data_IF_359932755013
#
_entry.id   IF_359932755013
#
_cell.length_a   1.000
_cell.length_b   1.000
_cell.length_c   1.000
_cell.angle_alpha   90.00
_cell.angle_beta   90.00
_cell.angle_gamma   90.00
#
_symmetry.space_group_name_H-M   'P 1'
#
loop_
_entity.id
_entity.type
_entity.pdbx_description
1 polymer ?
#
# COMPACT_ATOMS: atom_id res chain seq x y z
N UNK A 1 -44.64 23.81 25.36
CA UNK A 1 -43.63 22.93 26.35
C UNK A 1 -42.40 23.47 25.73
N UNK A 2 -41.68 24.26 26.33
CA UNK A 2 -39.91 24.70 25.38
C UNK A 2 -39.26 23.87 25.95
N UNK A 3 -38.87 22.47 25.23
CA UNK A 3 -37.84 21.64 26.26
C UNK A 3 -36.21 22.35 26.05
N UNK A 4 -35.64 23.09 27.13
CA UNK A 4 -34.33 23.36 27.53
C UNK A 4 -33.19 22.64 27.42
N UNK A 5 -32.55 22.57 26.22
CA UNK A 5 -31.73 21.63 26.43
C UNK A 5 -30.44 22.23 27.23
N UNK A 6 -29.64 21.54 28.22
CA UNK A 6 -29.21 22.30 29.32
C UNK A 6 -27.59 21.18 28.80
N UNK A 7 -26.70 22.37 28.92
CA UNK A 7 -25.08 21.51 28.45
C UNK A 7 -24.82 21.38 30.22
N UNK A 8 -24.70 19.87 29.88
CA UNK A 8 -23.66 19.38 31.41
C UNK A 8 -22.33 19.26 30.95
N UNK A 9 -21.77 20.33 31.23
CA UNK A 9 -20.08 19.84 31.01
C UNK A 9 -19.66 18.89 32.18
N UNK A 10 -18.66 18.05 30.91
CA UNK A 10 -18.30 17.04 31.29
C UNK A 10 -17.53 16.68 32.95
N UNK A 11 -17.49 16.04 33.85
CA UNK A 11 -16.36 16.16 35.11
C UNK A 11 -15.28 16.41 34.46
N UNK A 12 -14.30 17.12 34.70
CA UNK A 12 -12.59 17.03 34.71
C UNK A 12 -12.34 16.10 35.65
N UNK A 13 -12.26 14.85 34.58
CA UNK A 13 -11.22 13.77 35.45
C UNK A 13 -10.13 14.75 36.06
N UNK A 14 -9.59 13.93 37.08
CA UNK A 14 -8.36 14.37 38.17
C UNK A 14 -7.40 13.60 37.24
N UNK A 15 -6.23 14.62 36.41
CA UNK A 15 -5.45 13.56 35.46
C UNK A 15 -4.55 13.78 36.79
N UNK A 16 -3.54 12.39 37.10
CA UNK A 16 -2.53 12.67 37.54
C UNK A 16 -2.01 13.03 36.92
N UNK A 17 -0.76 14.23 37.57
CA UNK A 17 -0.12 15.32 37.30
C UNK A 17 1.03 14.39 35.87
N UNK A 18 0.80 14.74 34.61
CA UNK A 18 1.86 14.44 33.30
C UNK A 18 2.86 14.83 34.14
N UNK A 19 3.70 13.58 33.81
CA UNK A 19 5.51 14.26 34.27
C UNK A 19 5.69 15.60 33.88
N UNK A 20 6.25 16.25 34.72
CA UNK A 20 6.82 17.60 34.89
C UNK A 20 7.93 18.08 33.41
N UNK A 21 8.57 16.71 33.16
CA UNK A 21 9.49 17.00 31.99
C UNK A 21 8.61 16.86 30.41
N UNK A 22 8.34 17.62 29.58
CA UNK A 22 7.73 17.53 28.49
C UNK A 22 9.01 16.42 27.41
N UNK A 23 10.49 15.99 27.66
CA UNK A 23 10.81 14.81 27.08
C UNK A 23 10.94 13.77 27.66
N UNK A 24 10.31 12.97 29.23
CA UNK A 24 9.93 11.97 29.45
C UNK A 24 8.65 11.74 28.99
N UNK A 25 7.53 12.85 28.65
CA UNK A 25 6.22 12.51 28.22
C UNK A 25 6.22 12.08 27.04
N UNK A 26 7.26 12.98 26.17
CA UNK A 26 7.55 12.98 24.50
C UNK A 26 7.48 11.00 24.70
N UNK A 27 8.97 10.60 25.58
CA UNK A 27 9.40 9.63 25.07
C UNK A 27 8.34 8.44 25.83
N UNK A 28 7.30 8.69 26.61
CA UNK A 28 6.41 7.34 26.96
C UNK A 28 5.21 7.27 25.80
N UNK A 29 4.83 8.59 25.17
CA UNK A 29 3.98 8.90 24.04
C UNK A 29 4.74 7.92 22.69
N UNK A 30 5.81 8.03 22.46
CA UNK A 30 6.52 7.83 21.87
C UNK A 30 6.76 5.38 21.71
N UNK A 31 6.35 5.27 23.34
CA UNK A 31 6.33 3.66 23.36
C UNK A 31 5.11 3.62 23.70
N UNK A 32 3.93 4.13 23.74
CA UNK A 32 2.45 4.16 23.73
C UNK A 32 2.05 4.26 22.05
N UNK A 33 2.60 4.93 21.15
CA UNK A 33 2.67 4.52 19.73
C UNK A 33 3.27 3.88 19.03
N UNK A 34 4.04 3.25 19.71
CA UNK A 34 5.06 2.03 18.77
C UNK A 34 3.82 1.09 19.45
N UNK A 35 3.17 0.92 21.12
CA UNK A 35 3.14 -0.32 20.99
C UNK A 35 1.18 -0.08 20.51
N UNK A 36 0.67 0.87 20.24
CA UNK A 36 -0.22 0.29 18.91
C UNK A 36 0.17 -0.51 17.73
N UNK A 37 1.10 -0.22 17.14
CA UNK A 37 1.42 -0.98 16.10
C UNK A 37 1.03 -2.22 16.40
N UNK A 38 1.11 -3.25 17.73
CA UNK A 38 1.15 -4.64 17.53
C UNK A 38 0.10 -4.99 17.46
N UNK A 39 -1.27 -4.88 17.92
CA UNK A 39 -2.47 -5.10 17.43
C UNK A 39 -3.05 -4.57 15.91
N UNK A 40 -1.93 -4.03 15.36
CA UNK A 40 -2.22 -3.98 13.62
C UNK A 40 -1.67 -4.64 13.11
N UNK A 41 -0.63 -5.47 13.93
CA UNK A 41 -0.21 -6.71 12.78
C UNK A 41 1.08 -5.92 12.21
N UNK A 42 1.63 -5.21 12.17
CA UNK A 42 3.13 -4.61 11.40
C UNK A 42 4.43 -5.59 11.81
N UNK A 43 5.29 -5.87 11.19
CA UNK A 43 6.36 -6.54 10.78
C UNK A 43 7.21 -5.90 11.70
N UNK A 44 8.34 -7.02 12.86
CA UNK A 44 8.99 -6.35 13.76
C UNK A 44 10.14 -5.10 13.59
N UNK A 45 10.90 -5.39 11.86
CA UNK A 45 11.71 -4.53 11.21
C UNK A 45 10.89 -3.66 10.58
N UNK A 46 9.91 -3.66 10.35
CA UNK A 46 8.93 -2.39 10.16
C UNK A 46 8.81 -1.23 11.16
N UNK A 47 8.51 -2.07 11.99
CA UNK A 47 8.26 -1.14 13.61
C UNK A 47 9.56 -0.45 14.03
N UNK A 48 11.03 -1.47 13.90
CA UNK A 48 12.28 -1.03 14.16
C UNK A 48 12.56 0.25 13.17
N UNK A 49 12.62 -0.20 12.10
CA UNK A 49 12.88 1.14 11.07
C UNK A 49 12.13 2.21 10.97
N UNK A 50 10.99 2.50 11.35
CA UNK A 50 9.81 3.70 11.34
C UNK A 50 10.04 4.15 12.58
N UNK A 51 10.13 3.65 14.32
CA UNK A 51 11.18 4.09 15.58
C UNK A 51 12.20 5.05 15.19
N UNK A 52 13.09 4.22 14.27
CA UNK A 52 14.57 4.59 14.22
C UNK A 52 14.35 6.44 13.48
N UNK A 53 13.44 6.20 11.81
CA UNK A 53 13.16 7.49 11.68
C UNK A 53 12.19 8.79 12.50
N UNK A 54 11.15 8.29 13.48
CA UNK A 54 10.61 9.04 14.55
C UNK A 54 11.47 9.41 15.28
N UNK A 55 12.41 8.76 15.87
CA UNK A 55 13.60 9.05 16.60
C UNK A 55 14.19 10.62 15.67
N UNK A 56 15.00 10.02 14.68
CA UNK A 56 15.66 11.23 13.76
C UNK A 56 14.78 12.25 13.61
N UNK A 57 13.59 12.36 13.54
CA UNK A 57 12.97 13.29 12.97
C UNK A 57 12.72 14.19 14.35
N UNK A 58 12.23 13.66 15.28
CA UNK A 58 11.94 14.63 16.65
C UNK A 58 12.90 14.43 17.16
N UNK A 59 14.73 14.59 16.98
CA UNK A 59 15.68 14.69 16.78
C UNK A 59 16.57 16.51 16.11
N UNK A 60 15.63 16.02 14.86
CA UNK A 60 15.65 16.93 13.98
C UNK A 60 14.89 18.46 14.70
N UNK A 61 13.63 17.89 15.04
CA UNK A 61 12.67 18.78 14.73
C UNK A 61 13.40 20.02 16.43
N UNK A 62 14.24 19.05 17.28
CA UNK A 62 14.62 19.85 18.61
C UNK A 62 13.65 20.13 19.39
N UNK A 63 12.18 20.28 19.33
CA UNK A 63 11.47 20.47 20.34
C UNK A 63 10.22 19.05 20.27
N UNK A 64 9.53 19.10 21.76
CA UNK A 64 8.43 18.50 22.02
C UNK A 64 7.09 18.56 20.89
N UNK A 65 6.46 17.58 20.44
CA UNK A 65 6.28 17.12 19.75
C UNK A 65 4.62 18.16 19.85
N UNK A 66 4.41 18.50 20.37
CA UNK A 66 3.20 19.22 20.29
C UNK A 66 2.97 20.76 20.30
N UNK A 67 5.16 20.85 20.51
CA UNK A 67 5.36 22.58 20.48
C UNK A 67 5.65 22.77 18.83
N UNK A 68 5.91 21.93 18.06
CA UNK A 68 6.09 21.66 16.64
C UNK A 68 5.35 22.40 15.87
N UNK A 69 5.49 23.70 15.07
CA UNK A 69 5.27 24.98 14.30
C UNK A 69 5.17 23.96 12.67
N UNK A 70 4.34 24.33 11.91
CA UNK A 70 4.80 24.13 10.31
C UNK A 70 5.77 24.63 9.97
N UNK A 71 6.35 25.85 10.17
CA UNK A 71 7.47 26.76 9.87
C UNK A 71 9.07 25.68 10.39
N UNK A 72 9.21 25.11 11.50
CA UNK A 72 9.51 23.74 12.18
C UNK A 72 9.88 22.33 11.10
N UNK A 73 8.59 22.21 10.70
CA UNK A 73 8.55 20.87 9.54
C UNK A 73 9.44 21.77 8.14
N UNK A 74 8.96 22.71 7.90
CA UNK A 74 9.66 23.54 6.43
C UNK A 74 11.11 23.54 6.69
N UNK A 75 11.49 24.19 7.59
CA UNK A 75 13.32 23.85 8.16
C UNK A 75 14.17 22.61 7.86
N UNK A 76 13.01 21.78 8.85
CA UNK A 76 13.92 20.17 8.64
C UNK A 76 13.69 19.69 7.12
N UNK A 77 12.72 19.81 5.89
CA UNK A 77 12.42 19.26 5.41
C UNK A 77 13.26 20.03 4.19
N UNK A 78 13.86 21.59 4.87
CA UNK A 78 14.55 22.35 4.01
C UNK A 78 16.22 21.50 4.03
N UNK A 79 16.42 21.38 5.10
CA UNK A 79 17.72 20.73 5.75
C UNK A 79 18.32 19.77 4.98
N UNK A 80 17.03 18.78 5.28
CA UNK A 80 17.65 17.31 4.32
C UNK A 80 17.41 17.61 2.88
N UNK A 81 17.05 18.56 2.55
CA UNK A 81 16.92 18.89 1.46
C UNK A 81 18.78 19.59 0.52
N UNK A 82 19.08 20.08 1.55
CA UNK A 82 20.55 20.60 1.31
C UNK A 82 21.72 19.65 1.73
N UNK A 83 21.18 18.63 2.51
CA UNK A 83 21.65 17.60 2.58
C UNK A 83 21.98 16.44 1.63
N UNK A 84 21.61 16.84 0.27
CA UNK A 84 20.91 15.95 -0.55
C UNK A 84 20.27 15.09 -0.25
N UNK A 85 19.39 14.65 0.88
CA UNK A 85 18.27 13.59 0.85
C UNK A 85 17.28 13.49 -0.22
N UNK A 86 17.01 11.71 -0.66
CA UNK A 86 16.20 11.72 -1.61
C UNK A 86 14.71 12.83 -1.30
N UNK A 87 13.87 12.93 -2.52
CA UNK A 87 12.67 12.92 -2.09
C UNK A 87 11.67 12.07 -1.26
N UNK A 88 11.63 10.95 -1.64
CA UNK A 88 11.45 9.90 -1.06
C UNK A 88 11.70 9.90 0.82
N UNK A 89 12.83 9.72 0.85
CA UNK A 89 13.44 9.81 2.16
C UNK A 89 12.59 11.41 3.13
N UNK A 90 12.68 12.23 2.67
CA UNK A 90 12.24 13.05 3.06
C UNK A 90 10.20 13.46 3.59
N UNK A 91 9.67 12.83 2.38
CA UNK A 91 8.31 12.49 2.64
C UNK A 91 8.39 11.55 3.93
N UNK A 92 9.01 10.89 4.21
CA UNK A 92 8.94 9.25 4.98
C UNK A 92 8.90 10.35 5.92
N UNK A 93 9.74 11.27 6.36
CA UNK A 93 10.05 11.92 7.97
C UNK A 93 8.54 12.95 8.07
N UNK A 94 8.17 13.31 7.42
CA UNK A 94 6.61 14.28 7.41
C UNK A 94 5.37 13.11 7.76
N UNK A 95 5.72 12.35 6.77
CA UNK A 95 4.37 10.64 7.12
C UNK A 95 4.61 10.06 8.20
N UNK A 96 5.33 10.16 9.29
CA UNK A 96 5.95 9.10 10.21
C UNK A 96 5.55 10.41 11.44
N UNK A 97 5.91 11.73 11.54
CA UNK A 97 5.65 12.87 11.82
C UNK A 97 4.37 13.01 12.25
N UNK A 98 3.19 13.03 10.85
CA UNK A 98 1.84 13.44 10.66
C UNK A 98 1.21 11.58 11.51
N UNK A 99 1.78 10.60 11.36
CA UNK A 99 1.24 9.52 11.85
C UNK A 99 1.05 10.22 13.50
N UNK A 100 2.39 9.97 13.96
CA UNK A 100 2.49 10.09 15.29
C UNK A 100 1.82 11.11 16.17
N UNK A 101 1.82 12.87 15.23
CA UNK A 101 0.42 13.69 15.61
C UNK A 101 -0.51 13.48 15.63
N UNK A 102 -0.84 12.92 14.24
CA UNK A 102 -2.29 11.73 14.71
C UNK A 102 -2.67 10.95 15.85
N UNK A 103 -1.78 10.09 16.06
CA UNK A 103 -1.82 9.28 17.67
C UNK A 103 -1.95 10.20 18.49
N UNK A 104 -1.60 11.10 18.60
CA UNK A 104 -1.40 12.47 19.78
C UNK A 104 -2.94 12.99 20.30
N UNK A 105 -3.57 13.10 19.05
CA UNK A 105 -4.71 13.88 18.88
C UNK A 105 -5.33 12.87 19.12
N UNK A 106 -5.44 11.92 18.79
CA UNK A 106 -6.62 10.65 19.19
C UNK A 106 -6.59 10.24 20.40
N UNK A 107 -5.60 10.10 21.04
CA UNK A 107 -5.33 9.29 22.75
C UNK A 107 -4.37 9.85 23.64
N UNK A 108 -3.88 11.43 23.48
CA UNK A 108 -2.86 12.33 24.23
C UNK A 108 -3.49 13.18 24.36
N UNK A 109 -4.36 13.86 23.77
CA UNK A 109 -4.83 15.44 23.32
C UNK A 109 -5.56 15.95 24.69
N UNK A 110 -6.45 15.18 25.71
CA UNK A 110 -6.50 15.36 26.87
C UNK A 110 -5.74 15.79 27.69
N UNK A 111 -4.38 14.85 28.19
CA UNK A 111 -3.05 14.92 28.67
C UNK A 111 -2.33 15.92 28.16
N UNK A 112 -2.04 16.31 27.06
CA UNK A 112 -1.10 17.18 26.61
C UNK A 112 -1.93 18.66 27.12
N UNK A 113 -3.57 19.09 26.82
CA UNK A 113 -3.81 20.25 27.21
C UNK A 113 -4.04 20.29 28.84
N UNK A 114 -4.01 18.96 29.40
CA UNK A 114 -4.11 19.80 30.97
C UNK A 114 -2.49 19.67 31.51
N UNK A 115 -1.49 19.06 30.76
CA UNK A 115 -0.45 19.28 31.76
C UNK A 115 0.49 20.34 30.79
N UNK A 116 0.37 20.90 29.64
CA UNK A 116 1.01 21.99 28.65
C UNK A 116 -0.02 22.97 28.06
N UNK A 117 -1.09 22.68 27.96
CA UNK A 117 -1.72 23.48 28.13
C UNK A 117 -1.57 23.84 26.52
N UNK A 118 -1.87 22.99 25.77
CA UNK A 118 -1.50 23.15 24.50
C UNK A 118 -2.59 22.61 23.67
N UNK A 119 -3.20 23.17 22.53
CA UNK A 119 -4.52 22.79 22.00
C UNK A 119 -3.58 21.78 20.67
N UNK A 120 -3.55 20.64 20.71
CA UNK A 120 -2.98 20.08 19.47
C UNK A 120 -3.52 20.05 18.51
N UNK A 121 -2.69 20.91 17.22
CA UNK A 121 -3.46 20.71 15.76
C UNK A 121 -2.79 20.57 14.88
N UNK A 122 -2.77 19.36 14.28
CA UNK A 122 -1.01 19.01 12.90
C UNK A 122 -0.88 19.92 12.43
N UNK A 123 0.87 20.17 12.59
CA UNK A 123 1.39 21.32 11.62
C UNK A 123 1.87 20.95 10.51
N UNK A 124 1.52 19.94 10.16
CA UNK A 124 1.63 19.36 8.67
C UNK A 124 0.47 19.69 7.58
N UNK A 125 0.75 20.56 6.99
CA UNK A 125 -0.06 21.44 6.25
C UNK A 125 0.02 20.51 4.07
N UNK A 126 -0.48 21.44 3.76
CA UNK A 126 -0.30 21.03 2.00
C UNK A 126 0.64 21.63 1.66
N UNK A 127 1.94 22.38 1.62
CA UNK A 127 2.74 22.63 1.24
C UNK A 127 4.01 22.45 1.96
N UNK A 128 4.06 21.61 3.52
CA UNK A 128 4.91 20.82 3.53
C UNK A 128 4.83 19.58 3.46
N UNK A 129 3.74 19.11 3.54
CA UNK A 129 3.94 17.85 3.00
C UNK A 129 3.54 17.67 1.52
N UNK A 130 4.86 17.40 0.99
CA UNK A 130 5.26 16.93 -0.43
C UNK A 130 3.91 16.02 -1.16
N UNK A 131 3.26 16.66 -1.95
CA UNK A 131 2.52 15.46 -2.62
C UNK A 131 3.21 14.56 -3.36
N UNK A 132 2.12 13.77 -3.68
CA UNK A 132 2.25 12.35 -4.51
C UNK A 132 2.52 13.41 -6.19
N UNK A 133 2.88 14.91 -6.39
CA UNK A 133 3.44 14.91 -7.61
C UNK A 133 4.48 13.93 -7.80
N UNK A 134 4.44 13.51 -9.17
CA UNK A 134 4.73 12.13 -9.99
C UNK A 134 5.75 11.80 -9.65
N UNK A 135 6.66 10.59 -9.70
CA UNK A 135 7.97 10.10 -9.50
C UNK A 135 8.83 10.49 -10.90
N UNK A 136 8.17 11.87 -10.85
CA UNK A 136 9.26 12.57 -12.11
C UNK A 136 10.69 12.97 -11.28
N UNK A 137 11.33 11.91 -10.45
CA UNK A 137 12.72 11.73 -10.34
C UNK A 137 13.26 11.51 -11.80
N UNK A 138 14.03 11.86 -12.29
CA UNK A 138 15.15 11.22 -13.35
C UNK A 138 15.70 10.29 -12.90
N UNK A 139 15.46 9.11 -11.78
CA UNK A 139 16.05 7.77 -11.55
C UNK A 139 14.75 7.26 -11.90
N UNK A 140 13.99 7.05 -12.34
CA UNK A 140 13.04 6.65 -12.73
C UNK A 140 13.51 6.29 -14.06
N UNK A 141 13.91 4.77 -14.32
CA UNK A 141 14.56 3.87 -15.54
C UNK A 141 12.92 3.63 -16.09
N UNK A 142 12.94 4.40 -17.70
CA UNK A 142 12.16 4.42 -18.12
C UNK A 142 11.91 2.71 -18.63
N UNK A 143 10.62 2.30 -18.82
CA UNK A 143 9.89 0.99 -19.20
C UNK A 143 11.29 0.62 -20.67
N UNK A 144 12.01 -0.75 -20.18
CA UNK A 144 12.72 -0.94 -21.04
C UNK A 144 11.93 -1.13 -22.28
N UNK A 145 12.70 -0.81 -23.82
CA UNK A 145 12.57 -1.10 -25.65
C UNK A 145 11.63 -2.87 -25.62
N UNK A 146 10.53 -2.98 -26.63
CA UNK A 146 10.58 -3.77 -26.77
C UNK A 146 11.25 -4.71 -27.18
N UNK A 147 12.33 -4.15 -28.04
CA UNK A 147 13.76 -4.80 -28.74
C UNK A 147 14.37 -5.50 -27.55
N UNK A 148 14.76 -4.16 -26.43
CA UNK A 148 15.63 -4.75 -25.50
C UNK A 148 15.23 -6.16 -24.71
N UNK A 149 13.94 -5.64 -24.88
CA UNK A 149 13.28 -7.34 -24.24
C UNK A 149 12.96 -8.75 -24.59
N UNK A 150 13.53 -7.84 -25.99
CA UNK A 150 13.22 -9.35 -26.94
C UNK A 150 14.82 -9.83 -26.66
N UNK A 151 16.13 -8.97 -26.36
CA UNK A 151 17.22 -9.03 -26.06
C UNK A 151 17.44 -9.97 -25.04
N UNK A 152 16.89 -9.79 -23.69
CA UNK A 152 16.92 -9.77 -22.88
C UNK A 152 16.61 -11.74 -22.80
N UNK A 153 15.14 -11.66 -23.16
CA UNK A 153 15.03 -13.22 -23.57
C UNK A 153 15.62 -14.36 -24.42
N UNK A 154 16.23 -13.34 -25.50
CA UNK A 154 17.16 -14.31 -26.60
C UNK A 154 18.67 -15.04 -25.85
N UNK A 155 18.93 -13.78 -24.49
CA UNK A 155 19.93 -14.08 -24.14
C UNK A 155 19.61 -15.25 -23.02
N UNK A 156 18.75 -14.56 -22.12
CA UNK A 156 17.82 -15.88 -21.36
C UNK A 156 17.85 -17.63 -21.72
N UNK A 157 17.70 -17.95 -23.10
CA UNK A 157 17.53 -18.83 -24.33
C UNK A 157 18.95 -19.35 -24.44
N UNK A 158 19.75 -18.51 -24.70
CA UNK A 158 21.41 -18.87 -25.04
C UNK A 158 21.83 -19.70 -23.53
N UNK A 159 21.52 -18.86 -22.60
CA UNK A 159 22.01 -19.21 -21.24
C UNK A 159 21.61 -20.87 -21.00
N UNK A 160 20.15 -21.05 -21.37
CA UNK A 160 19.27 -22.08 -20.95
C UNK A 160 20.24 -23.78 -21.53
N UNK A 161 20.95 -23.00 -23.05
CA UNK A 161 21.56 -23.82 -23.80
C UNK A 161 23.24 -24.31 -23.27
N UNK A 162 23.86 -23.65 -22.80
CA UNK A 162 25.08 -23.17 -22.25
C UNK A 162 25.33 -23.23 -20.72
N UNK A 163 23.92 -23.61 -20.27
CA UNK A 163 24.15 -23.71 -19.12
C UNK A 163 24.56 -24.97 -18.15
N UNK A 164 25.69 -24.96 -17.61
CA UNK A 164 26.31 -26.49 -16.64
C UNK A 164 24.73 -27.11 -15.63
N UNK A 165 24.00 -26.50 -15.65
CA UNK A 165 22.99 -27.01 -14.97
C UNK A 165 22.01 -26.17 -15.58
N UNK A 166 20.51 -27.21 -15.77
CA UNK A 166 19.52 -26.82 -16.65
C UNK A 166 18.69 -26.15 -15.34
N UNK A 167 18.44 -26.73 -14.21
CA UNK A 167 17.37 -26.21 -13.99
C UNK A 167 17.68 -24.82 -13.06
N UNK A 168 18.72 -24.26 -12.58
CA UNK A 168 18.44 -23.34 -12.65
C UNK A 168 18.42 -21.93 -13.50
N UNK A 169 18.80 -22.32 -14.64
CA UNK A 169 18.56 -21.29 -15.99
C UNK A 169 17.30 -21.33 -16.46
N UNK A 170 16.34 -22.47 -16.46
CA UNK A 170 14.87 -23.16 -17.22
C UNK A 170 14.32 -21.98 -16.20
N UNK A 171 14.68 -22.09 -14.19
CA UNK A 171 13.85 -21.82 -13.76
C UNK A 171 13.82 -20.16 -13.62
N UNK A 172 15.18 -19.83 -13.96
CA UNK A 172 15.04 -17.92 -14.17
C UNK A 172 14.63 -17.40 -15.21
N UNK A 173 14.39 -18.02 -16.48
CA UNK A 173 13.97 -17.46 -17.37
C UNK A 173 12.32 -17.91 -17.17
N UNK A 174 11.88 -18.80 -16.98
CA UNK A 174 10.48 -18.76 -16.48
C UNK A 174 9.79 -17.75 -15.88
N UNK A 175 10.71 -17.54 -14.45
CA UNK A 175 10.24 -16.82 -13.81
C UNK A 175 10.48 -15.27 -14.15
N UNK A 176 10.87 -14.75 -15.22
CA UNK A 176 11.19 -13.48 -15.86
C UNK A 176 9.96 -13.34 -16.68
N UNK A 177 9.68 -14.41 -17.37
CA UNK A 177 8.33 -14.96 -18.77
C UNK A 177 7.24 -14.68 -18.18
N UNK A 178 7.38 -15.05 -16.41
CA UNK A 178 5.87 -14.68 -15.33
C UNK A 178 6.24 -13.65 -15.34
N UNK A 179 7.15 -12.66 -14.72
CA UNK A 179 7.31 -11.50 -14.12
C UNK A 179 6.53 -10.66 -15.47
N UNK A 180 6.94 -10.66 -16.52
CA UNK A 180 6.74 -9.92 -17.73
C UNK A 180 5.42 -9.47 -18.28
N UNK A 181 4.71 -10.96 -18.10
CA UNK A 181 3.19 -11.21 -18.99
C UNK A 181 2.26 -10.59 -17.66
N UNK A 182 2.38 -11.59 -16.29
CA UNK A 182 1.53 -11.58 -15.08
C UNK A 182 1.75 -10.11 -14.18
N UNK A 183 2.60 -9.30 -14.78
CA UNK A 183 2.75 -7.91 -13.99
C UNK A 183 2.87 -8.22 -12.29
N UNK A 184 3.71 -9.33 -11.92
CA UNK A 184 3.50 -9.16 -10.28
C UNK A 184 4.54 -8.34 -9.95
N UNK A 185 4.30 -8.67 -8.72
CA UNK A 185 5.56 -8.23 -7.53
C UNK A 185 6.12 -9.16 -7.16
N UNK A 186 7.41 -8.89 -6.90
CA UNK A 186 8.46 -9.83 -6.60
C UNK A 186 8.14 -10.89 -5.56
N UNK A 187 7.87 -10.19 -4.42
CA UNK A 187 7.17 -11.09 -3.33
C UNK A 187 5.66 -11.84 -3.54
N UNK A 188 5.08 -11.14 -4.25
CA UNK A 188 3.84 -11.77 -4.86
C UNK A 188 4.47 -13.12 -5.89
N UNK A 189 5.54 -12.65 -6.47
CA UNK A 189 5.97 -14.45 -7.27
C UNK A 189 6.82 -14.79 -6.12
N UNK A 190 7.69 -14.66 -5.22
CA UNK A 190 8.31 -15.09 -4.54
C UNK A 190 7.44 -16.44 -3.61
N UNK A 191 6.03 -16.21 -3.43
CA UNK A 191 4.80 -16.86 -2.75
C UNK A 191 3.62 -17.67 -3.71
N UNK A 192 4.25 -17.54 -4.74
CA UNK A 192 3.23 -18.66 -6.02
C UNK A 192 3.23 -20.16 -5.84
N UNK A 193 2.67 -20.79 -5.37
CA UNK A 193 2.95 -22.11 -5.45
C UNK A 193 2.44 -23.05 -6.88
N UNK A 194 2.61 -24.16 -7.17
CA UNK A 194 2.04 -25.20 -7.82
C UNK A 194 0.35 -24.88 -8.47
N UNK A 195 -0.57 -25.13 -7.13
CA UNK A 195 -2.01 -25.08 -7.30
C UNK A 195 -2.34 -23.83 -8.01
N UNK A 196 -1.48 -22.70 -7.74
CA UNK A 196 -1.66 -21.47 -8.00
C UNK A 196 -1.83 -21.15 -9.70
N UNK A 197 -1.82 -21.79 -10.63
CA UNK A 197 -1.40 -21.95 -11.51
C UNK A 197 -2.63 -23.13 -11.99
N UNK A 198 -3.56 -22.46 -12.83
CA UNK A 198 -4.47 -22.67 -13.67
C UNK A 198 -4.44 -22.69 -14.77
N UNK A 199 -4.08 -23.46 -15.76
CA UNK A 199 -4.04 -24.05 -17.21
C UNK A 199 -5.04 -24.31 -17.93
N UNK A 200 -6.28 -24.46 -17.33
CA UNK A 200 -7.79 -25.10 -17.40
C UNK A 200 -8.05 -23.50 -18.00
N UNK A 201 -8.12 -22.36 -17.00
CA UNK A 201 -9.03 -21.58 -17.15
C UNK A 201 -8.89 -20.61 -18.05
N UNK A 202 -9.77 -20.63 -19.23
CA UNK A 202 -9.94 -19.75 -20.23
C UNK A 202 -8.77 -19.90 -21.28
N UNK A 203 -8.46 -19.19 -22.39
CA UNK A 203 -7.69 -19.47 -23.95
C UNK A 203 -6.27 -19.13 -23.14
N UNK A 204 -5.90 -18.74 -22.32
CA UNK A 204 -4.47 -18.04 -22.02
C UNK A 204 -4.23 -18.77 -20.29
N UNK A 205 -5.16 -19.56 -19.91
CA UNK A 205 -4.52 -20.10 -18.50
C UNK A 205 -5.27 -18.61 -17.60
N UNK A 206 -5.00 -18.91 -16.55
CA UNK A 206 -5.18 -18.02 -15.06
C UNK A 206 -4.11 -18.02 -14.16
N UNK A 207 -3.54 -17.24 -13.78
CA UNK A 207 -2.29 -17.15 -11.90
C UNK A 207 -3.77 -16.38 -11.30
N UNK A 208 -3.89 -17.66 -9.72
CA UNK A 208 -4.42 -16.97 -8.85
C UNK A 208 -3.15 -16.34 -7.84
N UNK A 209 -3.18 -15.52 -7.49
CA UNK A 209 -2.55 -14.51 -6.39
C UNK A 209 -3.33 -14.64 -4.96
N UNK A 210 -2.62 -15.33 -4.23
CA UNK A 210 -2.91 -15.48 -3.22
C UNK A 210 -2.61 -14.24 -2.00
N UNK A 211 -1.47 -13.81 -2.12
CA UNK A 211 -0.65 -13.17 -1.73
C UNK A 211 -0.84 -11.72 -1.87
N UNK A 212 -1.64 -10.84 -2.76
CA UNK A 212 -1.66 -9.70 -3.48
C UNK A 212 -1.79 -8.29 -2.17
N UNK A 213 -0.71 -7.65 -2.90
CA UNK A 213 -0.35 -6.33 -2.00
C UNK A 213 -1.86 -6.16 -1.16
N UNK A 214 -2.13 -5.87 0.02
CA UNK A 214 -2.96 -5.32 1.32
C UNK A 214 -2.58 -4.05 0.96
N UNK A 215 -3.76 -3.22 0.83
CA UNK A 215 -3.94 -1.40 1.09
C UNK A 215 -4.39 -1.46 2.41
N UNK A 216 -3.97 -0.32 3.29
CA UNK A 216 -4.70 -0.15 4.80
C UNK A 216 -4.58 -0.99 5.70
N UNK A 217 -3.76 -2.05 5.57
CA UNK A 217 -3.62 -2.90 6.76
C UNK A 217 -4.75 -4.11 6.52
N UNK A 218 -5.39 -4.35 5.41
CA UNK A 218 -6.40 -4.82 5.05
C UNK A 218 -6.35 -6.60 4.99
N UNK A 219 -5.02 -6.49 4.99
CA UNK A 219 -4.25 -7.71 4.79
C UNK A 219 -4.02 -8.39 2.93
N UNK A 220 -3.75 -9.44 3.19
CA UNK A 220 -3.77 -9.93 1.35
C UNK A 220 -5.14 -10.26 0.69
N UNK A 221 -4.30 -9.56 -0.60
CA UNK A 221 -5.84 -8.96 -0.94
C UNK A 221 -5.66 -10.02 -2.51
N UNK A 222 -6.28 -11.38 -2.58
CA UNK A 222 -6.58 -11.63 -3.68
C UNK A 222 -6.41 -11.57 -4.66
N UNK A 223 -5.92 -11.64 -5.98
CA UNK A 223 -6.52 -11.02 -7.34
C UNK A 223 -5.96 -12.38 -8.60
N UNK A 224 -6.89 -12.67 -9.37
CA UNK A 224 -6.64 -13.40 -11.00
C UNK A 224 -5.72 -12.69 -11.53
N UNK A 225 -4.79 -13.01 -12.61
CA UNK A 225 -4.05 -12.16 -13.66
C UNK A 225 -3.95 -13.82 -14.69
N UNK A 226 -4.40 -12.82 -15.83
CA UNK A 226 -4.09 -13.90 -16.98
C UNK A 226 -2.52 -14.44 -16.61
N UNK A 227 -2.35 -15.60 -17.30
CA UNK A 227 -0.98 -16.74 -17.69
C UNK A 227 -1.23 -16.30 -19.09
N UNK A 228 0.08 -16.85 -19.42
CA UNK A 228 0.59 -16.98 -20.39
C UNK A 228 0.62 -17.99 -21.59
N UNK A 229 -0.27 -19.15 -21.50
CA UNK A 229 -0.30 -19.98 -22.21
C UNK A 229 -1.54 -20.00 -23.72
N UNK A 230 -0.65 -18.95 -24.67
CA UNK A 230 -1.51 -19.43 -25.74
C UNK A 230 0.43 -19.79 -26.74
N UNK A 231 0.33 -20.94 -27.02
CA UNK A 231 1.79 -20.95 -27.85
C UNK A 231 1.02 -19.67 -28.87
N UNK A 232 2.30 -19.79 -29.51
CA UNK A 232 2.64 -18.74 -30.45
C UNK A 232 2.14 -19.48 -31.83
N UNK A 233 0.71 -19.62 -32.03
CA UNK A 233 0.27 -20.21 -33.20
C UNK A 233 -0.96 -19.61 -34.13
N UNK A 234 -0.46 -18.64 -34.48
CA UNK A 234 -1.99 -18.10 -35.08
C UNK A 234 -2.96 -17.23 -34.54
N UNK A 235 -2.55 -15.94 -34.32
CA UNK A 235 -4.03 -14.87 -34.06
C UNK A 235 -3.83 -13.80 -35.15
N UNK A 236 -4.09 -14.10 -36.36
CA UNK A 236 -3.97 -13.13 -37.61
C UNK A 236 -5.57 -12.52 -37.50
N UNK A 237 -5.93 -11.62 -37.17
CA UNK A 237 -7.59 -10.93 -37.64
C UNK A 237 -8.06 -11.43 -36.00
N UNK A 238 -8.02 -10.83 -35.50
CA UNK A 238 -9.48 -10.19 -34.70
C UNK A 238 -8.98 -9.01 -34.06
N UNK A 239 -9.26 -7.58 -34.29
CA UNK A 239 -9.36 -6.72 -33.64
C UNK A 239 -10.30 -6.86 -32.18
N UNK A 240 -9.05 -6.84 -30.87
CA UNK A 240 -10.13 -6.86 -29.93
C UNK A 240 -9.85 -5.01 -29.26
N UNK A 241 -10.64 -4.54 -29.59
CA UNK A 241 -11.02 -3.41 -28.61
C UNK A 241 -11.04 -3.44 -27.05
N UNK A 242 -10.26 -3.43 -26.00
CA UNK A 242 -10.20 -2.84 -24.93
C UNK A 242 -10.88 -2.01 -24.01
N UNK A 243 -12.19 -2.22 -23.80
CA UNK A 243 -13.23 -1.97 -23.32
C UNK A 243 -12.74 -1.76 -21.82
N UNK A 244 -12.50 -0.42 -21.34
CA UNK A 244 -12.20 -0.03 -20.52
C UNK A 244 -13.50 0.44 -19.32
N UNK A 245 -14.17 -0.59 -18.75
CA UNK A 245 -15.41 -0.58 -17.93
C UNK A 245 -14.92 -0.23 -16.37
N UNK A 246 -15.16 1.06 -16.06
CA UNK A 246 -15.40 2.05 -15.18
C UNK A 246 -16.26 1.47 -14.47
N UNK A 247 -16.04 1.42 -12.40
CA UNK A 247 -17.15 1.33 -11.75
C UNK A 247 -17.79 1.89 -11.25
N UNK A 248 -18.97 2.17 -11.86
CA UNK A 248 -19.97 2.98 -11.09
C UNK A 248 -21.03 2.36 -10.84
N UNK A 249 -20.49 2.33 -9.27
CA UNK A 249 -22.37 1.92 -8.46
C UNK A 249 -23.88 1.85 -9.42
N UNK A 250 -24.36 1.01 -9.72
CA UNK A 250 -26.09 1.18 -10.27
C UNK A 250 -26.31 0.04 -8.86
N UNK A 251 -27.31 0.43 -8.34
CA UNK A 251 -28.58 -0.85 -7.56
C UNK A 251 -29.15 -0.79 -8.63
N UNK A 252 -29.27 -2.54 -7.91
CA UNK A 252 -30.29 -3.50 -9.16
C UNK A 252 -31.44 -2.87 -7.89
N UNK A 253 -32.54 -2.51 -8.81
CA UNK A 253 -33.87 -2.34 -8.73
C UNK A 253 -34.23 -3.14 -9.78
N UNK A 254 -35.17 -3.70 -9.25
CA UNK A 254 -36.13 -5.16 -10.20
C UNK A 254 -37.47 -4.93 -10.81
N UNK A 255 -37.24 -5.00 -12.40
CA UNK A 255 -38.13 -4.34 -13.14
C UNK A 255 -37.78 -5.56 -14.26
N UNK A 256 -38.19 -6.83 -14.47
CA UNK A 256 -38.23 -7.79 -15.57
C UNK A 256 -39.30 -6.59 -16.99
N UNK A 257 -38.88 -7.28 -17.92
CA UNK A 257 -39.95 -7.94 -18.98
C UNK A 257 -39.85 -9.21 -19.70
N UNK A 258 -39.97 -10.15 -19.30
CA UNK A 258 -40.95 -11.09 -20.65
C UNK A 258 -40.12 -11.38 -22.12
N UNK A 259 -39.13 -11.94 -22.21
CA UNK A 259 -38.82 -12.92 -23.79
C UNK A 259 -39.12 -14.31 -23.41
N UNK A 260 -40.20 -14.61 -24.21
CA UNK A 260 -40.45 -15.75 -24.51
C UNK A 260 -39.40 -16.99 -25.01
N UNK A 261 -39.10 -18.58 -24.09
CA UNK A 261 -38.64 -19.57 -24.54
C UNK A 261 -39.77 -20.25 -25.29
N UNK A 262 -39.00 -20.31 -26.85
CA UNK A 262 -39.76 -21.54 -27.47
C UNK A 262 -39.25 -23.04 -26.35
N UNK A 263 -40.63 -23.81 -27.05
CA UNK A 263 -40.73 -25.33 -25.82
C UNK A 263 -39.79 -25.88 -27.15
N UNK A 264 -39.09 -27.27 -26.74
CA UNK A 264 -38.95 -28.52 -26.94
C UNK A 264 -37.35 -28.74 -26.72
N UNK A 265 -37.24 -29.38 -26.42
CA UNK A 265 -36.61 -30.69 -25.77
C UNK A 265 -36.51 -31.36 -24.25
N UNK A 266 -36.96 -32.72 -23.78
CA UNK A 266 -37.13 -32.84 -22.69
C UNK A 266 -35.65 -33.20 -21.46
N UNK A 267 -36.08 -32.80 -20.41
CA UNK A 267 -34.95 -33.31 -19.36
C UNK A 267 -34.65 -34.56 -19.35
N UNK A 268 -33.13 -35.18 -19.27
CA UNK A 268 -33.29 -36.49 -18.70
C UNK A 268 -30.93 -36.34 -18.08
N UNK A 269 -31.80 -36.39 -16.71
CA UNK A 269 -30.33 -37.08 -15.98
C UNK A 269 -29.54 -35.66 -15.50
N UNK A 270 -29.59 -35.49 -14.08
CA UNK A 270 -28.68 -35.02 -13.57
C UNK A 270 -28.51 -36.80 -13.08
N UNK A 271 -26.88 -36.85 -13.01
CA UNK A 271 -25.98 -37.61 -11.86
C UNK A 271 -24.83 -37.68 -12.67
N UNK A 272 -23.54 -37.66 -12.15
CA UNK A 272 -22.47 -37.84 -11.19
C UNK A 272 -21.74 -36.68 -12.33
#
# INVERSE_FOLDING_TARGET
>A
MTSQLRVIEGGAVLLEPVTADPWEFQAECVEAFVASWRPRGFSPVTVENDIGLLERTLTALGRPAWDVTPEDIDRVVGDLALAGRAASTRREYVQIFKGFHRFLQVRKAVEIEAGFGVRLVCPVDEFNAARHVGDDSLAQLPPPTPERVAEFFDFLKARIATARKYGPAARDYAMFRTLYHAGLRSEEASLLDRPDIHFSRGPFGKLHIRFGKGARTSGPRPRWCPCWTASTSSCTGSSMTCGVSSPTRRSCSRTSPEVACPAGRSATACAI
#
